data_IF_777163556094
#
_entry.id   IF_777163556094
#
_cell.length_a   1.000
_cell.length_b   1.000
_cell.length_c   1.000
_cell.angle_alpha   90.00
_cell.angle_beta   90.00
_cell.angle_gamma   90.00
#
_symmetry.space_group_name_H-M   'P 1'
#
loop_
_entity.id
_entity.type
_entity.pdbx_description
1 polymer ?
#
# COMPACT_ATOMS: atom_id res chain seq x y z
N UNK A 1 1.08 -39.27 -18.54
CA UNK A 1 1.16 -37.28 -18.27
C UNK A 1 1.70 -36.95 -16.89
N UNK A 2 2.84 -36.05 -17.21
CA UNK A 2 3.36 -35.48 -15.80
C UNK A 2 2.82 -34.78 -14.84
N UNK A 3 2.44 -34.74 -13.89
CA UNK A 3 1.63 -34.27 -12.94
C UNK A 3 2.75 -33.13 -12.38
N UNK A 4 3.00 -31.73 -12.69
CA UNK A 4 3.91 -30.76 -12.56
C UNK A 4 3.30 -30.17 -11.18
N UNK A 5 4.03 -31.00 -9.91
CA UNK A 5 4.01 -30.73 -8.66
C UNK A 5 4.57 -29.58 -7.85
N UNK A 6 4.18 -28.18 -8.12
CA UNK A 6 4.31 -27.33 -7.95
C UNK A 6 5.13 -27.13 -6.37
N UNK A 7 5.92 -27.35 -5.60
CA UNK A 7 6.36 -27.20 -4.47
C UNK A 7 6.35 -25.51 -4.15
N UNK A 8 5.73 -25.04 -3.98
CA UNK A 8 5.86 -23.30 -3.78
C UNK A 8 6.73 -23.18 -2.30
N UNK A 9 8.23 -22.88 -2.11
CA UNK A 9 8.33 -22.57 -1.30
C UNK A 9 8.33 -21.31 -1.19
N UNK A 10 7.80 -20.66 0.00
CA UNK A 10 7.17 -19.73 0.66
C UNK A 10 8.23 -18.53 1.41
N UNK A 11 9.46 -19.63 1.63
CA UNK A 11 10.54 -19.01 2.44
C UNK A 11 11.74 -18.53 1.66
N UNK A 12 11.29 -19.43 0.58
CA UNK A 12 12.57 -18.55 -0.43
C UNK A 12 12.14 -17.57 -0.97
N UNK A 13 11.07 -17.51 -1.09
CA UNK A 13 10.55 -16.22 -1.91
C UNK A 13 9.87 -15.06 -0.71
N UNK A 14 9.91 -15.41 0.57
CA UNK A 14 10.19 -14.18 1.23
C UNK A 14 11.42 -14.01 1.22
N UNK A 15 12.33 -14.76 1.34
CA UNK A 15 14.13 -14.40 1.41
C UNK A 15 14.31 -13.05 -0.01
N UNK A 16 14.16 -13.73 -0.92
CA UNK A 16 14.18 -12.90 -1.89
C UNK A 16 13.62 -11.49 -2.20
N UNK A 17 12.35 -11.92 -1.60
CA UNK A 17 11.43 -10.20 -1.88
C UNK A 17 12.29 -9.33 -0.60
N UNK A 18 13.05 -9.84 0.63
CA UNK A 18 13.90 -9.31 1.66
C UNK A 18 15.03 -8.66 1.10
N UNK A 19 15.64 -9.18 0.18
CA UNK A 19 16.94 -9.39 0.00
C UNK A 19 16.27 -8.22 -1.20
N UNK A 20 15.53 -7.58 -1.97
CA UNK A 20 15.29 -6.53 -2.58
C UNK A 20 15.27 -4.84 -2.28
N UNK A 21 14.98 -5.07 -0.77
CA UNK A 21 15.43 -3.46 0.33
C UNK A 21 16.59 -3.84 1.34
N UNK A 22 17.67 -4.68 0.89
CA UNK A 22 19.27 -4.41 1.24
C UNK A 22 20.06 -3.70 0.12
N UNK A 23 20.59 -2.56 0.82
CA UNK A 23 21.25 -1.70 -0.08
C UNK A 23 20.36 -0.37 -0.97
N UNK A 24 19.28 -0.32 -0.73
CA UNK A 24 18.72 0.91 -1.24
C UNK A 24 18.96 2.22 -1.28
N UNK A 25 19.61 3.01 -2.05
CA UNK A 25 19.43 4.02 -2.36
C UNK A 25 18.77 5.10 -2.16
N UNK A 26 18.35 5.63 -0.98
CA UNK A 26 17.29 7.02 -1.20
C UNK A 26 17.41 7.34 -2.05
N UNK A 27 18.29 8.34 -2.61
CA UNK A 27 18.97 9.60 -3.49
C UNK A 27 18.21 9.01 -4.58
N UNK A 28 18.08 8.15 -5.29
CA UNK A 28 18.34 7.21 -6.50
C UNK A 28 16.89 6.43 -6.88
N UNK A 29 15.57 6.36 -6.51
CA UNK A 29 14.58 5.53 -6.36
C UNK A 29 14.57 4.88 -7.82
N UNK A 30 14.50 5.42 -8.84
CA UNK A 30 14.76 5.15 -10.21
C UNK A 30 15.04 3.70 -10.24
N UNK A 31 16.00 3.52 -9.66
CA UNK A 31 17.20 2.36 -9.96
C UNK A 31 16.75 1.06 -8.46
N UNK A 32 15.51 1.43 -7.79
CA UNK A 32 15.08 0.34 -7.20
C UNK A 32 14.36 -1.08 -7.64
N UNK A 33 14.60 -2.25 -7.18
CA UNK A 33 14.37 -3.43 -7.20
C UNK A 33 12.91 -3.05 -7.66
N UNK A 34 12.04 -3.65 -7.93
CA UNK A 34 10.37 -3.29 -8.16
C UNK A 34 9.44 -3.44 -7.23
N UNK A 35 10.04 -4.41 -6.27
CA UNK A 35 9.45 -4.66 -4.88
C UNK A 35 9.21 -3.44 -3.88
N UNK A 36 10.10 -2.64 -3.66
CA UNK A 36 10.66 -1.31 -3.24
C UNK A 36 9.70 -0.64 -3.96
N UNK A 37 9.42 -0.21 -5.43
CA UNK A 37 9.39 0.66 -5.89
C UNK A 37 7.98 0.97 -5.89
N UNK A 38 7.16 -0.64 -5.86
CA UNK A 38 5.44 -0.79 -5.50
C UNK A 38 5.42 -0.18 -4.66
N UNK A 39 5.56 -0.95 -3.14
CA UNK A 39 5.49 -0.44 -2.24
C UNK A 39 5.09 1.18 -1.75
N UNK A 40 6.74 1.69 -2.42
CA UNK A 40 6.61 3.51 -1.94
C UNK A 40 5.30 3.99 -2.90
N UNK A 41 4.98 3.63 -4.23
CA UNK A 41 4.02 4.16 -4.82
C UNK A 41 2.93 3.82 -4.02
N UNK A 42 2.37 2.60 -3.61
CA UNK A 42 0.93 2.63 -3.18
C UNK A 42 1.43 3.42 -1.15
N UNK A 43 2.54 3.23 -0.94
CA UNK A 43 1.99 4.15 0.46
C UNK A 43 1.62 4.87 0.57
N UNK A 44 2.52 5.89 -0.54
CA UNK A 44 1.84 7.41 -0.87
C UNK A 44 0.71 7.54 -1.49
N UNK A 45 0.14 6.54 -2.25
CA UNK A 45 -1.27 6.55 -2.73
C UNK A 45 -2.25 6.74 -0.89
N UNK A 46 -1.98 5.75 -0.71
CA UNK A 46 -2.62 5.64 0.74
C UNK A 46 -2.33 7.16 1.30
N UNK A 47 -1.32 7.56 1.52
CA UNK A 47 -0.92 8.70 2.19
C UNK A 47 -1.96 10.10 1.83
N UNK A 48 -1.61 9.85 0.08
CA UNK A 48 -3.01 11.11 -0.30
C UNK A 48 -4.40 10.80 0.28
N UNK A 49 -5.01 9.18 -0.44
CA UNK A 49 -6.05 8.86 -0.25
C UNK A 49 -6.46 9.38 1.83
N UNK A 50 -5.80 9.14 2.26
CA UNK A 50 -5.95 9.47 3.83
C UNK A 50 -5.90 10.84 4.27
N UNK A 51 -5.35 11.72 3.89
CA UNK A 51 -5.10 13.30 3.74
C UNK A 51 -6.44 13.59 3.03
N UNK A 52 -6.81 13.24 2.19
CA UNK A 52 -8.16 14.01 1.68
C UNK A 52 -9.25 13.44 1.87
N UNK A 53 -8.84 11.82 2.77
CA UNK A 53 -10.66 11.56 3.65
C UNK A 53 -10.47 12.80 4.60
N UNK A 54 -9.63 12.64 5.35
CA UNK A 54 -9.31 13.31 6.80
C UNK A 54 -9.58 15.16 6.65
N UNK A 55 -9.18 15.57 5.33
CA UNK A 55 -9.03 16.99 5.13
C UNK A 55 -10.23 17.53 4.64
N UNK A 56 -10.83 16.46 3.67
CA UNK A 56 -11.74 17.42 2.40
C UNK A 56 -13.53 16.01 3.30
N UNK A 57 -13.26 14.56 3.26
CA UNK A 57 -14.57 13.98 3.04
C UNK A 57 -15.08 14.53 4.83
N UNK A 58 -13.96 13.94 5.89
CA UNK A 58 -14.68 13.81 7.09
C UNK A 58 -15.49 15.36 7.71
N UNK A 59 -15.17 16.15 7.18
CA UNK A 59 -15.97 17.16 7.79
C UNK A 59 -17.65 17.42 6.62
N UNK A 60 -17.36 17.04 5.58
CA UNK A 60 -18.56 16.63 5.03
C UNK A 60 -20.00 16.04 5.87
N UNK A 61 -19.38 14.46 6.11
CA UNK A 61 -19.85 13.37 6.96
C UNK A 61 -20.39 13.73 8.25
N UNK A 62 -19.42 14.62 8.91
CA UNK A 62 -19.53 15.43 10.05
C UNK A 62 -21.42 16.20 10.34
N UNK A 63 -21.39 17.12 9.08
CA UNK A 63 -22.55 18.01 8.61
C UNK A 63 -23.55 16.99 8.37
N UNK A 64 -23.48 16.20 7.54
CA UNK A 64 -24.22 15.30 7.03
C UNK A 64 -25.11 14.17 8.22
N UNK A 65 -23.91 14.06 9.54
CA UNK A 65 -24.29 13.25 10.67
C UNK A 65 -25.02 14.18 11.33
N UNK A 66 -24.60 15.90 11.58
CA UNK A 66 -25.55 16.96 12.39
C UNK A 66 -26.82 17.00 11.71
N UNK A 67 -27.40 17.16 10.49
CA UNK A 67 -28.24 17.40 9.80
C UNK A 67 -29.32 15.89 10.22
N UNK A 68 -28.96 14.90 9.72
CA UNK A 68 -29.45 13.67 10.20
C UNK A 68 -29.97 13.25 11.54
N UNK A 69 -28.66 13.74 12.42
CA UNK A 69 -29.61 14.28 14.12
C UNK A 69 -30.43 15.08 14.48
N UNK A 70 -30.85 16.04 13.48
CA UNK A 70 -32.25 16.86 13.84
C UNK A 70 -33.25 16.34 13.47
N UNK A 71 -33.45 15.41 12.58
CA UNK A 71 -34.30 14.56 11.98
C UNK A 71 -35.18 13.57 12.91
N UNK A 72 -36.11 13.71 13.54
CA UNK A 72 -36.22 13.00 14.69
C UNK A 72 -37.48 11.50 14.19
#
# INVERSE_FOLDING_TARGET
MANPNINIDLNAWFEDAQEQFRGLNPNEPGQWPILPKLLSFLATAIVVVGLGWVGVLSAQSDELQVERDKEP
#
